data_IF_724980459458
#
_entry.id   IF_724980459458
#
_cell.length_a   1.000
_cell.length_b   1.000
_cell.length_c   1.000
_cell.angle_alpha   90.00
_cell.angle_beta   90.00
_cell.angle_gamma   90.00
#
_symmetry.space_group_name_H-M   'P 1'
#
loop_
_entity.id
_entity.type
_entity.pdbx_description
1 polymer ?
#
# COMPACT_ATOMS: atom_id res chain seq x y z
N UNK A 1 8.73 -8.06 3.27
CA UNK A 1 7.51 -7.20 3.05
C UNK A 1 6.66 -7.27 1.80
N UNK A 2 5.37 -7.12 2.16
CA UNK A 2 4.45 -7.01 1.10
C UNK A 2 3.75 -5.85 1.29
N UNK A 3 3.46 -5.21 0.00
CA UNK A 3 2.38 -3.86 -0.23
C UNK A 3 1.38 -4.47 -1.10
N UNK A 4 0.18 -4.25 -0.14
CA UNK A 4 -1.05 -4.46 -1.48
C UNK A 4 -1.82 -3.18 -2.00
N UNK A 5 -1.73 -2.86 -3.31
CA UNK A 5 -1.88 -2.09 -3.90
C UNK A 5 -3.10 -2.38 -4.87
N UNK A 6 -3.85 -0.87 -5.75
CA UNK A 6 -4.97 -1.53 -6.43
C UNK A 6 -4.53 -2.24 -7.97
N UNK A 7 -4.87 -1.21 -8.90
CA UNK A 7 -4.16 -1.51 -10.14
C UNK A 7 -2.75 -1.61 -10.52
N UNK A 8 -2.52 -0.45 -9.88
CA UNK A 8 -0.38 -0.11 -10.26
C UNK A 8 -0.52 1.25 -9.54
N UNK A 9 1.17 1.66 -10.23
CA UNK A 9 1.41 2.67 -9.45
C UNK A 9 1.47 3.68 -10.45
N UNK A 10 0.68 3.77 -11.44
CA UNK A 10 0.59 4.82 -12.11
C UNK A 10 0.72 6.01 -11.91
N UNK A 11 1.00 6.90 -12.61
CA UNK A 11 0.30 9.09 -12.11
C UNK A 11 -0.60 8.80 -11.83
N UNK A 12 -1.69 9.75 -11.29
CA UNK A 12 -2.76 10.41 -11.28
C UNK A 12 -2.39 12.16 -10.96
N UNK A 13 -2.18 12.53 -11.78
CA UNK A 13 -2.11 14.05 -12.19
C UNK A 13 -3.81 14.91 -11.65
N UNK A 14 -4.70 14.11 -12.25
CA UNK A 14 -6.01 14.20 -11.43
C UNK A 14 -6.35 14.40 -10.76
N UNK A 15 -5.77 14.30 -9.38
CA UNK A 15 -5.47 13.95 -7.70
C UNK A 15 -4.89 14.91 -7.33
N UNK A 16 -5.17 15.78 -6.50
CA UNK A 16 -4.40 17.04 -5.72
C UNK A 16 -3.50 15.05 -4.67
N UNK A 17 -1.68 15.50 -4.31
CA UNK A 17 -0.97 14.40 -3.96
C UNK A 17 -0.64 13.44 -4.29
N UNK A 18 -1.74 13.10 -5.85
CA UNK A 18 -0.98 12.04 -6.76
C UNK A 18 -1.82 10.73 -6.16
N UNK A 19 -1.24 9.52 -6.62
CA UNK A 19 -1.97 8.22 -6.67
C UNK A 19 -1.34 7.56 -4.93
N UNK A 20 -2.11 7.22 -4.91
CA UNK A 20 -1.61 6.67 -3.07
C UNK A 20 -0.89 5.50 -3.55
N UNK A 21 -0.79 4.78 -3.80
CA UNK A 21 -0.41 3.45 -3.95
C UNK A 21 0.83 3.74 -4.69
N UNK A 22 0.99 4.70 -5.58
CA UNK A 22 2.47 5.12 -6.32
C UNK A 22 3.44 5.80 -5.18
N UNK A 23 2.36 6.87 -4.75
CA UNK A 23 3.51 7.23 -3.71
C UNK A 23 3.98 5.74 -2.48
N UNK A 24 3.19 5.14 -1.67
CA UNK A 24 3.62 4.39 -0.80
C UNK A 24 4.69 3.29 -1.30
N UNK A 25 4.85 3.03 -3.12
CA UNK A 25 5.67 2.31 -3.19
C UNK A 25 7.06 2.70 -3.37
N UNK A 26 6.80 4.01 -4.80
CA UNK A 26 7.95 4.83 -4.14
C UNK A 26 8.32 5.35 -3.19
N UNK A 27 8.34 5.61 -2.19
CA UNK A 27 8.57 5.82 -0.86
C UNK A 27 9.49 5.03 -0.30
N UNK A 28 9.08 3.32 -0.61
CA UNK A 28 9.33 2.49 0.14
C UNK A 28 10.78 2.11 -0.50
N UNK A 29 10.53 1.97 -2.27
CA UNK A 29 11.75 1.97 -3.13
C UNK A 29 12.92 3.30 -2.69
N UNK A 30 12.68 3.99 -2.99
CA UNK A 30 13.52 5.41 -2.18
C UNK A 30 14.46 5.46 -1.00
N UNK A 31 13.67 5.09 -0.20
CA UNK A 31 14.06 4.15 1.26
C UNK A 31 14.72 2.93 1.36
N UNK A 32 15.16 2.36 -0.36
CA UNK A 32 15.83 1.18 -0.50
C UNK A 32 14.88 -0.26 -0.04
N UNK A 33 14.03 -0.42 -0.07
CA UNK A 33 13.17 -1.39 0.50
C UNK A 33 12.69 -1.92 -0.98
N UNK A 34 12.29 -3.30 -0.98
CA UNK A 34 11.79 -4.21 -2.47
C UNK A 34 10.48 -5.12 -2.02
N UNK A 35 9.46 -4.19 -1.95
CA UNK A 35 8.44 -5.04 -1.34
C UNK A 35 7.52 -5.83 -2.09
N UNK A 36 7.35 -7.10 -2.26
CA UNK A 36 6.51 -7.60 -2.96
C UNK A 36 5.47 -6.76 -2.96
N UNK A 37 4.86 -6.83 -4.30
CA UNK A 37 3.34 -5.86 -5.00
C UNK A 37 2.72 -6.79 -4.84
N UNK A 38 1.38 -7.02 -3.91
CA UNK A 38 0.43 -7.50 -4.48
C UNK A 38 -0.99 -7.21 -4.84
N UNK A 39 -0.80 -6.87 -6.45
CA UNK A 39 -2.29 -6.20 -6.70
C UNK A 39 -3.36 -6.66 -6.74
N UNK A 40 -4.22 -5.48 -5.77
CA UNK A 40 -5.83 -5.97 -4.92
C UNK A 40 -6.62 -5.80 -6.22
N UNK A 41 -6.89 -5.05 -6.78
CA UNK A 41 -7.88 -4.49 -8.15
C UNK A 41 -8.62 -3.82 -7.51
N UNK A 42 -10.01 -3.84 -8.25
CA UNK A 42 -11.22 -2.82 -7.77
C UNK A 42 -10.82 -1.57 -7.39
N UNK A 43 -12.44 -0.95 -6.71
CA UNK A 43 -11.71 0.56 -6.87
C UNK A 43 -13.07 0.85 -5.47
N UNK A 44 -12.25 1.40 -4.72
CA UNK A 44 -12.00 1.75 -3.27
C UNK A 44 -13.42 2.45 -3.12
N UNK A 45 -13.97 3.49 -4.05
CA UNK A 45 -15.24 4.43 -3.67
C UNK A 45 -16.32 3.67 -3.98
N UNK A 46 -16.28 1.92 -4.58
CA UNK A 46 -17.48 1.55 -5.03
C UNK A 46 -17.72 0.26 -4.18
N UNK A 47 -19.12 -0.20 -4.13
CA UNK A 47 -19.12 -0.81 -2.18
C UNK A 47 -19.00 -2.40 -2.89
N UNK A 48 -18.04 -2.43 -0.93
CA UNK A 48 -17.03 -3.72 -1.35
C UNK A 48 -17.69 -5.00 -1.76
N UNK A 49 -18.92 -5.04 -1.41
CA UNK A 49 -19.57 -6.63 -1.39
C UNK A 49 -19.72 -6.95 -3.08
N UNK A 50 -19.74 -5.95 -3.95
CA UNK A 50 -19.59 -6.16 -5.38
C UNK A 50 -18.29 -5.99 -6.23
N UNK A 51 -17.79 -4.92 -5.79
CA UNK A 51 -16.08 -4.68 -6.62
C UNK A 51 -14.75 -4.25 -6.28
N UNK A 52 -14.77 -4.89 -4.69
CA UNK A 52 -13.79 -5.04 -3.91
C UNK A 52 -13.61 -6.13 -3.11
N UNK A 53 -14.01 -7.62 -3.54
CA UNK A 53 -13.94 -8.76 -3.47
C UNK A 53 -13.05 -9.71 -3.79
N UNK A 54 -12.23 -8.95 -3.97
CA UNK A 54 -10.81 -9.88 -4.73
C UNK A 54 -9.78 -10.10 -3.49
N UNK A 55 -9.16 -11.11 -3.52
CA UNK A 55 -8.06 -11.47 -2.25
C UNK A 55 -7.52 -10.80 -2.04
N UNK A 56 -6.48 -9.79 -2.68
CA UNK A 56 -5.77 -8.61 -2.29
C UNK A 56 -6.86 -8.00 -0.73
N UNK A 57 -8.11 -7.48 -1.45
CA UNK A 57 -8.74 -6.53 -0.90
C UNK A 57 -9.56 -7.05 0.49
N UNK A 58 -10.16 -8.57 0.59
CA UNK A 58 -9.93 -9.38 1.38
C UNK A 58 -9.26 -9.46 2.78
N UNK A 59 -8.07 -9.41 2.27
CA UNK A 59 -6.56 -9.42 2.86
C UNK A 59 -6.39 -8.39 3.52
N UNK A 60 -6.44 -7.14 3.08
CA UNK A 60 -6.54 -6.17 3.34
C UNK A 60 -7.49 -5.67 4.56
N UNK A 61 -9.02 -6.42 4.64
CA UNK A 61 -10.04 -6.45 5.24
C UNK A 61 -9.93 -7.05 6.38
N UNK A 62 -9.20 -8.39 6.01
CA UNK A 62 -8.76 -9.08 7.67
C UNK A 62 -7.69 -8.68 8.29
N UNK A 63 -6.53 -7.71 7.60
CA UNK A 63 -5.47 -7.19 8.35
C UNK A 63 -5.62 -5.68 9.28
N UNK A 64 -7.14 -4.59 8.25
CA UNK A 64 -6.95 -3.65 9.05
C UNK A 64 -8.07 -3.40 9.49
N UNK A 65 -9.19 -3.97 8.82
CA UNK A 65 -11.14 -3.93 9.00
C UNK A 65 -11.54 -3.04 7.50
N UNK A 66 -10.42 -2.99 7.05
CA UNK A 66 -10.94 -2.26 5.96
C UNK A 66 -10.09 -2.80 4.02
N UNK A 67 -10.99 -2.46 3.70
CA UNK A 67 -10.81 -2.83 2.41
C UNK A 67 -9.65 -2.11 0.91
N UNK A 68 -9.61 -0.99 2.03
CA UNK A 68 -8.89 0.02 1.37
C UNK A 68 -7.15 -0.34 1.13
N UNK A 69 -6.57 0.37 0.17
CA UNK A 69 -5.01 0.20 -0.05
C UNK A 69 -4.74 1.94 -0.69
N UNK A 70 -3.22 1.96 -0.08
CA UNK A 70 -2.30 0.78 0.03
C UNK A 70 -2.20 -0.02 1.52
N UNK A 71 -2.30 -1.04 1.43
CA UNK A 71 -1.38 -1.75 2.73
C UNK A 71 -0.40 -2.05 2.92
N UNK A 72 0.92 -1.81 3.92
CA UNK A 72 2.02 -2.36 4.04
C UNK A 72 1.70 -3.58 5.04
N UNK A 73 2.68 -4.53 4.80
CA UNK A 73 2.85 -5.91 6.17
C UNK A 73 4.39 -5.50 5.92
N UNK A 74 5.15 -5.66 6.98
CA UNK A 74 6.38 -5.78 7.25
C UNK A 74 6.82 -6.78 7.11
N UNK A 75 8.61 -7.23 7.32
CA UNK A 75 8.90 -8.15 7.50
C UNK A 75 8.74 -9.08 8.89
N UNK A 76 8.68 -8.53 10.05
CA UNK A 76 8.29 -8.11 11.16
C UNK A 76 6.56 -8.22 11.47
N UNK A 77 5.98 -8.13 10.63
CA UNK A 77 4.60 -8.41 10.50
C UNK A 77 3.91 -7.13 11.51
N UNK A 78 4.69 -6.42 11.28
CA UNK A 78 3.47 -4.57 11.19
C UNK A 78 2.79 -4.48 10.04
N UNK A 79 1.50 -4.02 10.52
CA UNK A 79 0.35 -3.19 9.22
C UNK A 79 0.10 -2.42 9.73
N UNK A 80 0.59 -1.60 8.27
CA UNK A 80 0.56 0.16 8.19
C UNK A 80 -0.48 0.27 6.78
N UNK A 81 -1.61 1.17 7.53
CA UNK A 81 -2.66 1.27 6.66
C UNK A 81 -2.37 2.93 6.11
N UNK A 82 -2.67 3.23 5.10
CA UNK A 82 -2.54 4.59 4.46
C UNK A 82 -1.32 5.02 3.48
N UNK A 83 -1.89 5.74 2.35
CA UNK A 83 -0.25 5.68 1.97
C UNK A 83 0.57 7.03 2.72
N UNK A 84 0.17 7.91 3.57
CA UNK A 84 1.08 8.65 4.38
C UNK A 84 1.68 8.27 5.26
N UNK A 85 0.94 7.38 6.05
CA UNK A 85 1.67 6.76 7.31
C UNK A 85 3.00 5.87 6.72
N UNK A 86 2.32 5.37 5.76
CA UNK A 86 3.63 3.96 4.66
C UNK A 86 4.89 4.45 4.30
N UNK A 87 4.77 6.56 3.42
CA UNK A 87 5.56 7.18 3.49
C UNK A 87 6.22 7.84 4.47
N UNK A 88 6.03 7.88 5.92
CA UNK A 88 6.35 8.60 6.86
C UNK A 88 7.25 7.31 7.65
N UNK A 89 6.58 5.93 7.53
CA UNK A 89 7.58 4.28 7.78
C UNK A 89 8.79 4.83 7.21
N UNK A 90 8.46 4.66 5.67
CA UNK A 90 9.76 3.92 4.48
C UNK A 90 10.32 5.60 5.21
N UNK A 91 10.19 6.59 5.27
CA UNK A 91 11.30 7.53 5.75
C UNK A 91 12.33 7.40 7.65
N UNK A 92 11.57 6.98 8.25
CA UNK A 92 12.21 6.55 9.48
C UNK A 92 12.60 5.06 9.57
N UNK A 93 12.46 4.13 8.54
CA UNK A 93 12.97 3.06 8.23
C UNK A 93 13.59 2.79 7.29
N UNK A 94 14.95 3.98 6.81
CA UNK A 94 15.67 3.18 5.50
C UNK A 94 16.55 1.26 5.83
N UNK A 95 16.01 0.94 4.40
CA UNK A 95 16.73 -0.90 4.53
C UNK A 95 18.22 -0.80 4.74
N UNK A 96 19.04 0.42 4.56
CA UNK A 96 20.51 0.39 4.97
C UNK A 96 20.68 1.12 6.20
N UNK A 97 19.84 1.47 7.31
CA UNK A 97 19.98 1.91 8.76
C UNK A 97 20.60 0.74 9.49
N UNK A 98 19.91 -0.39 9.82
CA UNK A 98 20.18 -1.42 10.66
C UNK A 98 22.36 -1.45 9.76
N UNK A 99 23.28 -0.95 10.14
CA UNK A 99 24.49 -1.52 10.29
C UNK A 99 25.27 -0.80 11.55
#
# INVERSE_FOLDING_TARGET
MKLYICWGTFPAPWRPGGHPCRNAYRALRAAGHSPEVIKSFGLAPLPDGIFNRTGGRQEAKRLTGSSMVPVLVTDDGEVIKDSKKIVDWARRNPAGAAN
#
